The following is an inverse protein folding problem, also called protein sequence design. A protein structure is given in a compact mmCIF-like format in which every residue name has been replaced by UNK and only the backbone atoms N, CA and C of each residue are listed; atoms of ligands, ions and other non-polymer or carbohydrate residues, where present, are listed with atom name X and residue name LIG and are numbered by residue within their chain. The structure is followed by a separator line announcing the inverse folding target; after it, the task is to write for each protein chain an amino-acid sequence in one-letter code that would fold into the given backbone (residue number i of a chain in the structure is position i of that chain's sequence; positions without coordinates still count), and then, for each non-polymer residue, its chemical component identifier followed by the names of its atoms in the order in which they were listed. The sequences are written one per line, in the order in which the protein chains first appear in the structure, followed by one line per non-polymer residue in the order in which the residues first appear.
data_IF_217641807856
#
_entry.id   IF_217641807856
#
_cell.length_a   1.000
_cell.length_b   1.000
_cell.length_c   1.000
_cell.angle_alpha   90.00
_cell.angle_beta   90.00
_cell.angle_gamma   90.00
#
_symmetry.space_group_name_H-M   'P 1'
#
loop_
_entity.id
_entity.type
_entity.pdbx_description
1 polymer ?
#
# COMPACT_ATOMS: atom_id res chain seq x y z
N UNK A 1 -12.56 5.17 -0.82
CA UNK A 1 -12.04 6.36 -1.14
C UNK A 1 -10.90 6.75 -1.20
N UNK A 2 -10.26 6.76 -2.13
CA UNK A 2 -8.89 7.11 -2.54
C UNK A 2 -8.48 8.46 -2.02
N UNK A 3 -7.40 8.40 -1.10
CA UNK A 3 -6.75 9.68 -0.32
C UNK A 3 -5.51 10.42 -0.39
N UNK A 4 -5.16 9.70 -0.75
CA UNK A 4 -3.13 9.73 -1.16
C UNK A 4 -2.71 9.04 -2.14
N UNK A 5 -1.41 9.43 -2.34
CA UNK A 5 -0.86 8.32 -3.72
C UNK A 5 0.68 7.85 -3.11
N UNK A 6 0.57 6.39 -3.54
CA UNK A 6 1.53 6.12 -3.18
C UNK A 6 2.36 6.06 -4.59
N UNK A 7 3.49 6.93 -4.62
CA UNK A 7 4.17 7.80 -5.44
C UNK A 7 5.42 6.33 -6.07
N UNK A 8 5.19 6.29 -7.29
CA UNK A 8 6.12 4.76 -8.20
C UNK A 8 7.25 6.16 -9.15
N UNK A 9 7.07 7.31 -9.19
CA UNK A 9 8.19 7.94 -9.46
C UNK A 9 9.51 8.45 -9.05
N UNK A 10 9.24 8.72 -7.78
CA UNK A 10 10.11 8.98 -7.03
C UNK A 10 10.73 7.88 -5.76
N UNK A 11 11.66 8.03 -4.97
CA UNK A 11 12.30 7.02 -4.22
C UNK A 11 13.68 7.14 -4.15
N UNK A 12 14.45 6.48 -2.68
CA UNK A 12 16.07 6.59 -2.52
C UNK A 12 16.54 8.22 -2.70
N UNK A 13 15.77 9.34 -2.32
CA UNK A 13 16.16 10.34 -2.89
C UNK A 13 16.63 11.17 -1.20
N UNK A 14 16.17 10.50 -0.79
CA UNK A 14 17.30 11.47 0.85
C UNK A 14 16.53 10.48 2.08
N UNK A 15 17.21 10.53 3.29
CA UNK A 15 16.78 10.30 4.55
C UNK A 15 15.99 11.06 5.36
N UNK A 16 15.21 11.20 5.52
CA UNK A 16 15.37 9.48 7.41
C UNK A 16 14.97 8.15 6.44
N UNK A 17 14.36 8.39 5.08
CA UNK A 17 13.34 6.95 5.07
C UNK A 17 14.22 5.98 3.89
N UNK A 18 14.71 6.66 2.94
CA UNK A 18 15.28 6.31 2.06
C UNK A 18 14.65 5.00 1.06
N UNK A 19 13.25 4.87 1.38
CA UNK A 19 12.49 3.79 0.87
C UNK A 19 12.16 4.32 -1.03
N UNK A 20 12.24 2.79 -1.13
CA UNK A 20 12.38 2.92 -2.84
C UNK A 20 10.91 3.47 -3.27
N UNK A 21 10.59 3.63 -4.43
CA UNK A 21 9.94 4.01 -5.17
C UNK A 21 8.77 3.04 -5.18
N UNK A 22 7.22 2.89 -4.98
CA UNK A 22 6.35 2.21 -4.77
C UNK A 22 6.44 1.49 -6.28
N UNK A 23 5.60 0.26 -5.96
CA UNK A 23 5.47 -0.54 -7.09
C UNK A 23 3.81 0.14 -7.99
N UNK A 24 3.96 -0.45 -9.44
CA UNK A 24 2.62 0.54 -10.22
C UNK A 24 1.68 0.07 -10.14
N UNK A 25 1.37 -1.11 -9.38
CA UNK A 25 0.08 -1.57 -9.44
C UNK A 25 -0.60 -2.11 -8.11
N UNK A 26 -0.19 -0.91 -6.73
CA UNK A 26 -0.23 -1.06 -5.38
C UNK A 26 -1.61 0.07 -5.22
N UNK A 27 -2.64 -1.10 -4.06
CA UNK A 27 -4.07 0.03 -3.65
C UNK A 27 -2.92 -0.23 -2.25
N UNK A 28 -2.17 1.30 -1.28
CA UNK A 28 -1.68 0.89 -0.05
C UNK A 28 -3.04 1.03 0.88
N UNK A 29 -3.22 0.26 2.01
CA UNK A 29 -4.51 -0.09 2.54
C UNK A 29 -3.88 -0.03 4.06
N UNK A 30 -5.33 1.17 4.66
CA UNK A 30 -5.49 1.30 6.00
C UNK A 30 -5.19 -0.14 6.67
N UNK A 31 -5.51 0.45 8.20
CA UNK A 31 -5.95 -0.95 9.45
C UNK A 31 -7.11 -1.41 9.22
N UNK A 32 -7.57 -0.24 9.07
CA UNK A 32 -9.34 -0.36 8.89
C UNK A 32 -9.80 -1.48 7.80
N UNK A 33 -9.05 -1.11 6.56
CA UNK A 33 -9.56 -2.25 5.20
C UNK A 33 -8.79 -3.50 5.36
N UNK A 34 -7.71 -3.43 5.93
CA UNK A 34 -7.36 -5.30 6.44
C UNK A 34 -8.53 -5.80 7.21
N UNK A 35 -8.94 -5.27 8.40
CA UNK A 35 -9.86 -5.76 9.74
C UNK A 35 -11.41 -5.87 8.19
N UNK A 36 -12.02 -4.48 7.74
CA UNK A 36 -12.65 -5.08 6.89
C UNK A 36 -12.93 -6.38 5.54
N UNK A 37 -11.98 -6.23 5.04
CA UNK A 37 -11.57 -8.06 4.57
C UNK A 37 -11.29 -8.71 5.23
N UNK A 38 -11.19 -8.75 5.85
CA UNK A 38 -11.30 -9.90 7.15
C UNK A 38 -9.96 -11.42 7.25
N UNK A 39 -8.73 -10.36 6.20
CA UNK A 39 -7.36 -10.77 6.71
C UNK A 39 -7.04 -10.63 8.13
N UNK A 40 -6.65 -11.96 8.88
CA UNK A 40 -5.92 -12.35 10.08
C UNK A 40 -4.41 -11.03 9.60
N UNK A 41 -4.22 -10.86 11.34
CA UNK A 41 -3.24 -9.24 11.23
C UNK A 41 -1.75 -10.30 11.06
N UNK A 42 -1.67 -11.67 11.21
CA UNK A 42 -0.90 -12.32 11.23
C UNK A 42 -0.28 -12.58 9.81
N UNK A 43 -1.02 -12.50 8.99
CA UNK A 43 -0.79 -12.60 7.14
C UNK A 43 -1.10 -10.97 6.41
N UNK A 44 -0.98 -10.39 7.61
CA UNK A 44 -0.48 -8.95 6.67
C UNK A 44 0.67 -8.39 6.07
N UNK A 45 0.80 -7.96 5.07
CA UNK A 45 1.98 -7.57 3.82
C UNK A 45 1.61 -7.11 2.95
N UNK A 46 1.38 -8.40 2.04
CA UNK A 46 1.24 -8.20 0.68
C UNK A 46 -0.18 -9.49 0.53
N UNK A 47 -1.21 -8.78 -0.40
CA UNK A 47 -2.30 -9.81 -0.70
C UNK A 47 -2.54 -9.49 -2.40
N UNK A 48 -3.04 -10.38 -3.27
CA UNK A 48 -3.54 -10.30 -4.50
C UNK A 48 -4.97 -9.66 -4.53
N UNK A 49 -4.95 -8.88 -4.63
CA UNK A 49 -6.57 -8.36 -4.63
C UNK A 49 -7.17 -7.62 -6.22
N UNK A 50 -8.24 -7.65 -6.52
CA UNK A 50 -9.29 -7.10 -7.41
C UNK A 50 -10.31 -5.79 -6.83
N UNK A 51 -9.84 -4.65 -7.38
CA UNK A 51 -10.36 -3.77 -6.91
C UNK A 51 -11.56 -3.46 -8.63
N UNK A 52 -12.22 -2.48 -8.43
CA UNK A 52 -13.13 -1.43 -9.16
C UNK A 52 -13.59 0.11 -8.78
N UNK A 53 -13.91 1.06 -9.59
CA UNK A 53 -14.87 2.31 -9.06
C UNK A 53 -15.82 1.51 -8.11
#
# INVERSE_FOLDING_TARGET
MVVDECDSCRGCDSPPAYLPPCQNNIVDASEAVWKAIHVPKKDWGWLDIFWSE
#
